data_IF_548510224887
#
_entry.id   IF_548510224887
#
_cell.length_a   1.000
_cell.length_b   1.000
_cell.length_c   1.000
_cell.angle_alpha   90.00
_cell.angle_beta   90.00
_cell.angle_gamma   90.00
#
_symmetry.space_group_name_H-M   'P 1'
#
loop_
_entity.id
_entity.type
_entity.pdbx_description
1 polymer ?
#
# COMPACT_ATOMS: atom_id res chain seq x y z
N UNK A 1 3.12 9.35 14.97
CA UNK A 1 2.47 9.37 13.85
C UNK A 1 3.12 10.04 12.72
N UNK A 2 3.61 11.14 12.97
CA UNK A 2 4.20 11.98 11.00
C UNK A 2 5.70 11.14 10.40
N UNK A 3 6.06 10.71 11.53
CA UNK A 3 7.65 9.16 11.52
C UNK A 3 6.47 8.09 10.42
N UNK A 4 5.94 7.61 11.31
CA UNK A 4 5.48 6.47 10.61
C UNK A 4 4.58 6.93 9.10
N UNK A 5 4.11 8.01 8.78
CA UNK A 5 3.19 8.14 7.70
C UNK A 5 4.17 8.48 6.62
N UNK A 6 4.85 9.22 7.13
CA UNK A 6 6.74 9.58 6.26
C UNK A 6 6.87 7.89 6.00
N UNK A 7 8.01 7.19 6.70
CA UNK A 7 8.02 6.13 6.41
C UNK A 7 7.45 5.44 5.46
N UNK A 8 6.27 5.34 5.86
CA UNK A 8 5.58 4.45 4.99
C UNK A 8 5.20 5.46 3.64
N UNK A 9 4.97 6.41 3.58
CA UNK A 9 4.75 7.25 2.59
C UNK A 9 5.69 7.40 1.42
N UNK A 10 7.07 6.93 2.08
CA UNK A 10 7.94 7.07 1.15
C UNK A 10 8.50 5.55 0.63
N UNK A 11 8.37 4.53 1.32
CA UNK A 11 8.21 2.70 0.91
C UNK A 11 6.93 2.80 -0.13
N UNK A 12 5.91 3.34 -0.15
CA UNK A 12 5.09 3.16 -0.94
C UNK A 12 4.96 4.30 -2.30
N UNK A 13 5.50 5.19 -1.77
CA UNK A 13 5.89 5.94 -3.07
C UNK A 13 7.07 5.01 -4.09
N UNK A 14 8.19 4.62 -3.47
CA UNK A 14 8.98 3.55 -4.15
C UNK A 14 8.86 2.84 -4.94
N UNK A 15 8.07 1.56 -3.85
CA UNK A 15 6.95 0.54 -4.80
C UNK A 15 6.61 0.68 -5.55
N UNK A 16 5.40 1.20 -5.10
CA UNK A 16 4.31 2.54 -6.07
C UNK A 16 4.88 2.60 -7.55
N UNK A 17 5.77 3.52 -7.60
CA UNK A 17 6.58 4.02 -8.71
C UNK A 17 7.49 3.09 -9.37
N UNK A 18 8.04 1.88 -8.27
CA UNK A 18 8.49 0.64 -9.49
C UNK A 18 7.07 -0.15 -10.24
N UNK A 19 6.01 -0.69 -9.58
CA UNK A 19 5.27 -1.26 -10.00
C UNK A 19 4.35 -0.91 -11.35
N UNK A 20 4.57 1.04 -10.93
CA UNK A 20 3.79 1.69 -11.80
C UNK A 20 4.47 1.82 -13.48
N UNK A 21 6.06 1.80 -13.09
CA UNK A 21 7.05 2.00 -14.46
C UNK A 21 7.25 1.05 -14.93
N UNK A 22 7.86 -0.05 -14.16
CA UNK A 22 8.48 -1.44 -14.52
C UNK A 22 8.35 -2.17 -13.44
N UNK A 23 7.27 -2.94 -13.64
CA UNK A 23 6.91 -4.04 -12.70
C UNK A 23 7.95 -5.82 -12.81
N UNK A 24 8.27 -5.67 -14.19
CA UNK A 24 9.45 -6.45 -14.29
C UNK A 24 10.84 -6.72 -13.61
N UNK A 25 10.67 -5.19 -12.88
CA UNK A 25 11.71 -5.20 -11.76
C UNK A 25 12.02 -6.59 -10.61
N UNK A 26 10.50 -6.67 -10.49
CA UNK A 26 10.45 -7.76 -9.32
C UNK A 26 10.06 -8.82 -9.77
N UNK A 27 11.06 -9.76 -9.15
CA UNK A 27 11.28 -10.97 -9.45
C UNK A 27 10.18 -12.07 -10.19
N UNK A 28 9.08 -11.59 -9.33
CA UNK A 28 7.73 -12.24 -9.38
C UNK A 28 6.96 -12.19 -10.55
N UNK A 29 7.15 -10.84 -11.45
CA UNK A 29 6.78 -10.29 -12.52
C UNK A 29 7.59 -10.62 -13.56
N UNK A 30 8.54 -10.99 -13.90
CA UNK A 30 9.58 -11.41 -14.57
C UNK A 30 8.86 -11.76 -16.26
N UNK A 31 8.60 -12.74 -16.01
CA UNK A 31 7.47 -13.90 -16.71
C UNK A 31 5.60 -13.93 -16.76
N UNK A 32 5.48 -13.07 -16.13
CA UNK A 32 4.00 -12.27 -16.13
C UNK A 32 3.52 -12.39 -17.00
N UNK A 33 2.29 -13.08 -17.20
CA UNK A 33 1.15 -12.74 -18.41
C UNK A 33 0.78 -10.57 -18.93
N UNK A 34 0.71 -10.13 -20.01
CA UNK A 34 0.69 -9.08 -20.26
C UNK A 34 -0.53 -8.67 -19.15
N UNK A 35 -1.55 -9.40 -19.00
CA UNK A 35 -2.70 -9.19 -18.00
C UNK A 35 -2.28 -9.14 -16.26
N UNK A 36 -1.52 -9.22 -16.04
CA UNK A 36 -1.14 -9.33 -14.82
C UNK A 36 0.29 -8.42 -14.58
N UNK A 37 0.80 -7.88 -15.82
CA UNK A 37 1.59 -6.71 -15.73
C UNK A 37 0.56 -5.58 -15.65
N UNK A 38 -0.51 -5.03 -16.24
CA UNK A 38 -1.08 -4.31 -16.47
C UNK A 38 -2.05 -4.18 -14.59
N UNK A 39 -2.17 -5.71 -14.35
CA UNK A 39 -2.85 -5.32 -12.69
C UNK A 39 -1.36 -4.53 -11.49
N UNK A 40 -0.54 -5.06 -12.07
CA UNK A 40 0.96 -4.92 -11.05
C UNK A 40 0.56 -3.57 -11.34
N UNK A 41 0.34 -2.68 -12.49
CA UNK A 41 1.09 -1.43 -13.01
C UNK A 41 -0.13 -0.50 -11.97
N UNK A 42 -1.67 -0.58 -11.97
CA UNK A 42 -2.72 -0.30 -11.77
C UNK A 42 -2.52 -0.35 -10.14
N UNK A 43 -2.29 -1.44 -9.69
CA UNK A 43 -1.91 -1.34 -7.85
C UNK A 43 -0.53 -0.25 -7.51
N UNK A 44 0.29 -0.65 -8.62
CA UNK A 44 1.20 0.58 -8.11
C UNK A 44 0.65 2.38 -8.25
N UNK A 45 -0.06 2.31 -9.41
CA UNK A 45 -0.61 3.58 -9.50
C UNK A 45 -1.43 4.05 -7.79
N UNK A 46 -2.03 2.97 -7.52
CA UNK A 46 -2.63 3.21 -5.74
C UNK A 46 -1.80 3.44 -4.98
N UNK A 47 -1.23 2.63 -5.09
CA UNK A 47 0.03 2.72 -3.85
C UNK A 47 0.88 4.18 -3.99
N UNK A 48 1.54 4.39 -5.33
CA UNK A 48 1.81 6.45 -5.66
C UNK A 48 0.94 7.08 -5.17
N UNK A 49 -0.39 6.93 -5.25
CA UNK A 49 -1.34 7.96 -4.70
C UNK A 49 -1.73 8.04 -3.52
N UNK A 50 -1.11 7.16 -2.87
CA UNK A 50 -1.45 7.24 -1.20
C UNK A 50 -0.15 7.25 -0.52
N UNK A 51 0.81 7.29 -1.50
CA UNK A 51 2.22 7.90 -1.19
C UNK A 51 2.11 9.52 -1.09
N UNK A 52 1.39 9.32 -2.14
CA UNK A 52 1.72 11.20 -2.69
C UNK A 52 0.44 11.86 -1.31
N UNK A 53 -0.17 10.90 -0.76
CA UNK A 53 -1.41 11.75 -0.05
C UNK A 53 -0.79 11.84 1.48
N UNK A 54 0.57 10.69 1.95
CA UNK A 54 1.24 10.42 3.21
C UNK A 54 2.08 11.59 3.24
N UNK A 55 2.49 12.05 2.24
CA UNK A 55 3.81 13.06 2.05
C UNK A 55 3.15 14.45 2.09
N UNK A 56 1.74 14.64 1.74
CA UNK A 56 1.00 15.93 1.85
C UNK A 56 0.43 16.30 3.28
N UNK A 57 0.15 15.17 3.81
CA UNK A 57 0.37 15.27 5.32
C UNK A 57 1.14 15.46 6.01
N UNK A 58 2.58 14.96 5.95
CA UNK A 58 3.54 15.05 6.21
C UNK A 58 4.20 16.52 6.21
N UNK A 59 3.93 17.22 4.88
CA UNK A 59 4.50 18.39 4.68
C UNK A 59 3.63 19.27 5.61
N UNK A 60 2.62 19.20 5.00
CA UNK A 60 1.45 19.97 6.11
C UNK A 60 0.78 19.89 7.43
N UNK A 61 1.73 18.55 8.21
CA UNK A 61 2.00 18.22 9.84
C UNK A 61 1.20 18.96 10.64
N UNK A 62 0.77 20.38 10.60
CA UNK A 62 0.41 21.17 11.98
C UNK A 62 -1.18 21.08 11.57
N UNK A 63 -1.52 21.09 10.52
CA UNK A 63 -2.90 21.39 9.95
C UNK A 63 -3.86 19.57 10.40
N UNK A 64 -4.08 19.60 11.37
CA UNK A 64 -4.50 18.03 11.54
C UNK A 64 -5.85 17.92 11.19
N UNK A 65 -6.63 18.58 10.02
CA UNK A 65 -7.76 18.23 9.28
C UNK A 65 -7.27 17.49 8.42
N UNK A 66 -6.43 17.02 8.17
CA UNK A 66 -5.85 16.13 7.33
C UNK A 66 -5.88 14.93 7.88
N UNK A 67 -5.20 14.29 9.04
CA UNK A 67 -4.94 13.20 9.64
C UNK A 67 -5.72 11.69 9.49
N UNK A 68 -6.75 12.33 10.18
CA UNK A 68 -8.30 11.71 9.99
C UNK A 68 -8.46 11.28 8.73
N UNK A 69 -8.71 11.91 8.09
CA UNK A 69 -9.25 11.80 6.75
C UNK A 69 -8.39 10.44 5.91
N UNK A 70 -6.81 10.63 6.19
CA UNK A 70 -5.45 9.94 5.98
C UNK A 70 -5.52 9.13 6.43
N UNK A 71 -5.59 8.81 7.83
CA UNK A 71 -5.53 7.46 8.20
C UNK A 71 -6.87 6.68 8.08
N UNK A 72 -8.10 7.20 7.92
CA UNK A 72 -8.99 6.31 6.96
C UNK A 72 -8.79 5.58 6.07
N UNK A 73 -8.48 6.04 5.13
CA UNK A 73 -7.88 6.03 3.74
C UNK A 73 -6.67 5.00 3.58
N UNK A 74 -5.82 5.18 4.50
CA UNK A 74 -4.67 4.26 4.35
C UNK A 74 -4.99 2.80 4.87
N UNK A 75 -5.82 3.36 6.00
CA UNK A 75 -6.50 1.47 6.85
C UNK A 75 -6.95 0.87 5.84
N UNK A 76 -8.05 1.53 5.04
CA UNK A 76 -8.68 0.75 4.02
C UNK A 76 -7.77 0.03 2.92
N UNK A 77 -7.13 1.31 2.64
CA UNK A 77 -5.70 0.91 1.59
C UNK A 77 -5.37 -0.31 1.71
N UNK A 78 -4.69 -0.32 3.14
CA UNK A 78 -3.57 -1.50 3.86
C UNK A 78 -4.54 -2.95 3.73
N UNK A 79 -6.06 -2.95 4.71
CA UNK A 79 -6.98 -3.48 5.08
C UNK A 79 -7.08 -4.29 3.80
N UNK A 80 -7.46 -3.79 2.54
CA UNK A 80 -8.19 -3.95 1.45
C UNK A 80 -7.47 -4.87 0.61
N UNK A 81 -6.09 -4.77 1.09
CA UNK A 81 -4.77 -5.32 0.10
C UNK A 81 -4.52 -6.47 1.01
N UNK A 82 -4.51 -6.65 2.20
CA UNK A 82 -4.03 -7.66 3.26
C UNK A 82 -5.18 -8.99 3.00
N UNK A 83 -6.54 -8.74 2.59
CA UNK A 83 -7.77 -9.34 2.35
C UNK A 83 -8.09 -10.18 1.04
N UNK A 84 -7.47 -8.85 0.27
CA UNK A 84 -7.38 -9.52 -1.37
C UNK A 84 -6.12 -10.73 -1.41
N UNK A 85 -5.17 -10.84 -0.82
CA UNK A 85 -4.14 -12.00 -0.28
C UNK A 85 -4.46 -12.85 0.12
N UNK A 86 -5.11 -12.35 1.14
CA UNK A 86 -5.95 -13.64 2.20
C UNK A 86 -7.09 -14.69 1.14
N UNK A 87 -8.22 -13.65 0.46
CA UNK A 87 -8.85 -14.55 -0.56
C UNK A 87 -8.35 -14.94 -1.41
N UNK A 88 -7.47 -14.75 -2.45
CA UNK A 88 -6.35 -15.47 -3.25
C UNK A 88 -5.65 -16.60 -2.34
N UNK A 89 -5.01 -16.49 -1.49
CA UNK A 89 -4.62 -17.65 -1.12
C UNK A 89 -5.40 -18.40 -0.49
N UNK A 90 -6.79 -18.57 0.64
CA UNK A 90 -7.84 -19.32 0.51
C UNK A 90 -8.67 -19.95 -0.61
N UNK A 91 -8.37 -19.22 -1.93
CA UNK A 91 -8.99 -19.57 -3.25
C UNK A 91 -8.08 -20.26 -3.85
N UNK A 92 -7.15 -20.81 -3.43
CA UNK A 92 -5.23 -21.49 -4.01
C UNK A 92 -4.76 -20.60 -5.08
N UNK A 93 -5.24 -19.36 -5.50
CA UNK A 93 -4.60 -18.76 -6.56
C UNK A 93 -3.24 -18.05 -6.10
N UNK A 94 -3.33 -18.02 -5.33
CA UNK A 94 -1.30 -17.87 -4.37
C UNK A 94 -0.80 -18.49 -3.30
N UNK A 95 0.20 -18.55 -3.14
CA UNK A 95 0.98 -19.33 -2.19
C UNK A 95 1.85 -17.87 -1.29
N UNK A 96 2.05 -16.85 -2.17
CA UNK A 96 2.74 -15.52 -1.41
C UNK A 96 1.59 -15.03 -0.42
N UNK A 97 1.56 -15.03 0.40
CA UNK A 97 1.08 -14.43 1.37
C UNK A 97 1.79 -13.84 2.28
N UNK A 98 2.91 -13.49 2.17
CA UNK A 98 4.04 -12.45 2.80
C UNK A 98 3.38 -10.86 2.59
N UNK A 99 3.56 -10.82 1.26
CA UNK A 99 2.64 -9.16 1.16
C UNK A 99 1.66 -8.85 1.49
N UNK A 100 0.60 -10.09 2.23
CA UNK A 100 -0.34 -9.67 2.18
C UNK A 100 -0.16 -9.76 4.44
N UNK A 101 0.64 -10.02 4.78
CA UNK A 101 1.08 -9.87 6.20
C UNK A 101 1.99 -8.56 6.33
N UNK A 102 2.42 -7.66 5.39
CA UNK A 102 3.15 -6.57 5.55
C UNK A 102 2.33 -5.59 5.13
N UNK A 103 0.86 -5.96 4.82
CA UNK A 103 -0.33 -4.69 4.54
C UNK A 103 -0.82 -4.90 5.75
N UNK A 104 -1.37 -6.23 6.39
CA UNK A 104 -1.72 -6.51 7.33
C UNK A 104 -1.51 -5.62 8.84
N UNK A 105 -0.29 -5.70 8.55
CA UNK A 105 0.38 -5.17 10.36
C UNK A 105 0.73 -3.58 9.69
N UNK A 106 0.47 -3.03 8.57
CA UNK A 106 0.63 -1.63 8.15
C UNK A 106 -1.00 -1.28 8.78
N UNK A 107 -2.11 -2.00 8.27
CA UNK A 107 -3.67 -1.72 8.83
C UNK A 107 -3.89 -1.86 10.32
N UNK A 108 -3.30 -2.46 10.92
CA UNK A 108 -3.12 -2.93 12.18
C UNK A 108 -2.67 -1.58 13.03
N UNK A 109 -1.21 -1.09 12.35
CA UNK A 109 -0.55 -0.14 13.13
C UNK A 109 -1.70 1.12 13.01
N UNK A 110 -2.20 1.30 11.64
CA UNK A 110 -3.09 2.50 11.28
C UNK A 110 -4.43 2.60 11.86
N UNK A 111 -4.78 1.17 12.30
CA UNK A 111 -5.36 1.57 13.14
C UNK A 111 -5.34 1.61 14.56
N UNK A 112 -4.52 1.50 15.33
CA UNK A 112 -3.86 2.04 16.34
C UNK A 112 -3.18 3.98 16.63
N UNK A 113 -3.40 3.82 15.65
CA UNK A 113 -3.47 5.36 15.43
C UNK A 113 -4.69 6.51 15.27
N UNK A 114 -6.07 5.66 14.85
CA UNK A 114 -7.38 5.84 14.68
C UNK A 114 -8.08 5.69 16.11
N UNK A 115 -7.71 4.87 16.80
CA UNK A 115 -8.16 4.67 17.98
C UNK A 115 -7.82 5.53 19.40
N UNK A 116 -6.96 6.01 19.08
CA UNK A 116 -5.96 6.99 20.20
C UNK A 116 -5.34 7.97 20.03
#
# INVERSE_FOLDING_TARGET
MKIFILISGLLELLVGSIMLINPKIIPSYKKASGALITIARMYGGAAFSIAVFALLVVFDFENESLHIPFLIVFFIFHLAISLSVLISFISKQTREVNIGFIHGLLATITLFYLLG
#
